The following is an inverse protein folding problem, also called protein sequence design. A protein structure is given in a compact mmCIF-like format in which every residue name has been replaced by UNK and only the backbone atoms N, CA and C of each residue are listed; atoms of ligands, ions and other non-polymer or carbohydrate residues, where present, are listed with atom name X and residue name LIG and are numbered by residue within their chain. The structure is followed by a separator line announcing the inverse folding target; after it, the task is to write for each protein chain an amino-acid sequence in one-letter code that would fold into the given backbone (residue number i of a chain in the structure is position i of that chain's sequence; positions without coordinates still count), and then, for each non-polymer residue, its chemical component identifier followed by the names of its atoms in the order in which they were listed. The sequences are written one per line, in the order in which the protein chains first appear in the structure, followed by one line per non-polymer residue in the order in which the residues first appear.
data_IF_566648604748
#
_entry.id   IF_566648604748
#
_cell.length_a   1.000
_cell.length_b   1.000
_cell.length_c   1.000
_cell.angle_alpha   90.00
_cell.angle_beta   90.00
_cell.angle_gamma   90.00
#
_symmetry.space_group_name_H-M   'P 1'
#
loop_
_entity.id
_entity.type
_entity.pdbx_description
1 polymer ?
#
# COMPACT_ATOMS: atom_id res chain seq x y z
N UNK A 1 -0.99 -27.70 3.03
CA UNK A 1 -1.88 -26.67 2.16
C UNK A 1 -2.35 -26.88 0.96
N UNK A 2 -1.15 -27.04 -0.25
CA UNK A 2 -1.99 -27.16 -1.48
C UNK A 2 -2.26 -28.38 -1.76
N UNK A 3 -1.82 -29.75 -1.34
CA UNK A 3 -2.16 -31.05 -1.04
C UNK A 3 -3.89 -31.38 -0.52
N UNK A 4 -3.39 -30.42 0.41
CA UNK A 4 -5.15 -30.55 1.04
C UNK A 4 -6.26 -29.92 0.33
N UNK A 5 -5.53 -28.49 -0.55
CA UNK A 5 -6.94 -27.60 -1.05
C UNK A 5 -7.10 -28.79 -2.39
N UNK A 6 -6.15 -29.42 -2.94
CA UNK A 6 -6.18 -29.95 -4.37
C UNK A 6 -7.27 -31.74 -3.36
N UNK A 7 -7.16 -32.15 -2.86
CA UNK A 7 -8.29 -32.97 -1.84
C UNK A 7 -9.48 -32.49 -2.09
N UNK A 8 -9.90 -31.09 -2.00
CA UNK A 8 -11.18 -30.64 -1.88
C UNK A 8 -11.33 -30.23 -3.02
N UNK A 9 -10.54 -29.45 -3.58
CA UNK A 9 -10.75 -28.96 -4.94
C UNK A 9 -10.27 -29.29 -6.35
N UNK A 10 -10.48 -30.65 -7.06
CA UNK A 10 -9.47 -31.44 -7.65
C UNK A 10 -9.26 -30.59 -8.89
N UNK A 11 -9.33 -29.74 -9.30
CA UNK A 11 -9.40 -28.61 -10.45
C UNK A 11 -8.52 -27.58 -10.01
N UNK A 12 -7.72 -27.65 -8.63
CA UNK A 12 -7.15 -26.88 -8.57
C UNK A 12 -5.60 -26.60 -8.52
N UNK A 13 -4.77 -26.08 -9.39
CA UNK A 13 -3.36 -25.88 -9.69
C UNK A 13 -2.79 -24.82 -8.77
N UNK A 14 -1.73 -25.36 -7.93
CA UNK A 14 -0.99 -24.62 -7.21
C UNK A 14 -0.30 -23.31 -8.35
N UNK A 15 0.18 -23.92 -9.29
CA UNK A 15 1.42 -23.02 -10.55
C UNK A 15 0.13 -22.10 -10.44
N UNK A 16 -1.38 -22.36 -10.83
CA UNK A 16 -2.46 -21.46 -11.86
C UNK A 16 -3.39 -20.51 -10.94
N UNK A 17 -3.46 -21.18 -9.62
CA UNK A 17 -4.40 -20.48 -8.64
C UNK A 17 -3.47 -19.62 -7.31
N UNK A 18 -2.21 -20.17 -7.10
CA UNK A 18 -1.78 -19.73 -5.67
C UNK A 18 -1.67 -18.38 -5.89
N UNK A 19 -1.56 -17.69 -5.21
CA UNK A 19 -1.60 -16.16 -5.26
C UNK A 19 -0.52 -16.08 -3.82
N UNK A 20 0.57 -15.17 -4.06
CA UNK A 20 1.46 -14.73 -3.45
C UNK A 20 0.83 -13.26 -2.30
N UNK A 21 0.40 -13.17 -1.36
CA UNK A 21 0.42 -11.73 -0.20
C UNK A 21 0.75 -10.76 -0.28
N UNK A 22 -0.24 -10.09 -0.76
CA UNK A 22 0.06 -8.40 -1.14
C UNK A 22 0.41 -7.67 -0.37
N UNK A 23 -0.25 -7.96 1.13
CA UNK A 23 0.53 -7.34 2.12
C UNK A 23 2.07 -7.70 2.26
N UNK A 24 2.40 -9.13 1.76
CA UNK A 24 3.52 -8.88 1.98
C UNK A 24 4.43 -8.37 1.37
N UNK A 25 4.09 -8.57 -0.38
CA UNK A 25 4.84 -7.43 -1.30
C UNK A 25 4.68 -6.18 -1.08
N UNK A 26 4.15 -5.21 -0.51
CA UNK A 26 3.65 -4.45 0.05
C UNK A 26 4.76 -3.71 1.19
N UNK A 27 5.35 -4.57 2.17
CA UNK A 27 5.74 -4.64 2.97
C UNK A 27 6.99 -4.59 2.47
N UNK A 28 7.81 -6.01 1.74
CA UNK A 28 8.84 -5.81 1.10
C UNK A 28 9.41 -4.67 0.21
N UNK A 29 8.41 -3.88 -0.82
CA UNK A 29 8.59 -2.93 -1.45
C UNK A 29 8.75 -1.24 -0.65
N UNK A 30 8.03 -1.38 0.59
CA UNK A 30 7.98 -0.19 1.75
C UNK A 30 9.58 -0.34 2.07
N UNK A 31 9.92 -1.52 2.53
CA UNK A 31 11.40 -2.60 3.53
C UNK A 31 12.47 -1.78 2.52
N UNK A 32 12.89 -2.11 1.00
CA UNK A 32 13.72 -1.75 0.15
C UNK A 32 13.20 -0.47 -0.17
N UNK A 33 12.05 0.40 -0.88
CA UNK A 33 12.56 1.94 -0.83
C UNK A 33 12.98 2.86 0.63
N UNK A 34 12.60 2.31 1.83
CA UNK A 34 13.74 2.91 3.04
C UNK A 34 14.59 2.69 3.09
N UNK A 35 15.30 1.47 2.84
CA UNK A 35 16.99 1.22 2.72
C UNK A 35 17.28 2.31 1.66
N UNK A 36 16.72 2.47 0.65
CA UNK A 36 17.34 3.40 -0.69
C UNK A 36 17.34 4.71 -0.50
N UNK A 37 16.57 4.95 0.75
CA UNK A 37 16.20 6.32 1.49
C UNK A 37 17.56 6.90 2.53
N UNK A 38 18.06 5.53 2.47
CA UNK A 38 18.87 5.56 4.32
C UNK A 38 20.50 5.13 2.90
N UNK A 39 20.84 5.10 1.84
CA UNK A 39 22.10 4.67 1.74
C UNK A 39 22.60 5.62 0.81
N UNK A 40 23.70 6.22 1.02
CA UNK A 40 24.92 7.71 0.59
C UNK A 40 24.64 7.56 -1.20
N UNK A 41 23.94 8.10 -1.90
CA UNK A 41 23.91 8.02 -2.98
C UNK A 41 25.12 9.21 -3.57
N UNK A 42 25.89 9.10 -2.79
CA UNK A 42 27.13 10.37 -2.37
C UNK A 42 28.35 10.22 -2.92
N UNK A 43 28.82 8.73 -3.07
CA UNK A 43 30.18 8.35 -4.18
C UNK A 43 30.13 8.15 -5.61
N UNK A 44 30.15 9.20 -6.31
CA UNK A 44 30.53 8.76 -7.41
C UNK A 44 32.09 9.63 -7.29
N UNK A 45 32.90 9.46 -6.45
CA UNK A 45 34.31 9.18 -6.55
C UNK A 45 35.18 8.49 -7.89
N UNK A 46 35.58 9.01 -8.70
CA UNK A 46 36.31 8.78 -9.18
C UNK A 46 37.97 8.00 -8.41
N UNK A 47 38.46 6.59 -8.42
CA UNK A 47 39.36 6.18 -7.80
C UNK A 47 40.64 7.49 -7.70
N UNK A 48 40.75 8.04 -6.55
CA UNK A 48 41.76 9.37 -6.37
C UNK A 48 43.33 8.22 -6.12
N UNK A 49 44.30 8.09 -6.73
CA UNK A 49 45.21 7.72 -6.62
C UNK A 49 46.19 8.30 -5.61
N UNK A 50 46.06 7.29 -4.73
CA UNK A 50 46.67 7.58 -2.92
C UNK A 50 47.97 7.63 -3.41
N UNK A 51 48.74 9.13 -4.10
CA UNK A 51 50.43 8.95 -4.14
C UNK A 51 50.43 10.91 -4.14
N UNK A 52 49.90 11.64 -3.70
CA UNK A 52 50.17 12.79 -3.35
C UNK A 52 49.70 13.36 -2.22
N UNK A 53 49.91 13.60 -1.00
CA UNK A 53 49.63 14.36 0.05
C UNK A 53 50.55 15.58 0.53
N UNK A 54 50.12 16.34 -0.28
CA UNK A 54 50.89 18.08 -0.11
C UNK A 54 50.45 18.29 1.40
N UNK A 55 51.18 18.97 2.50
CA UNK A 55 50.46 18.78 3.99
C UNK A 55 50.01 20.21 3.99
N UNK A 56 49.61 20.89 2.76
CA UNK A 56 49.33 22.72 3.50
C UNK A 56 48.23 22.96 1.87
N UNK A 57 47.58 22.10 1.73
CA UNK A 57 46.17 22.45 1.06
C UNK A 57 44.65 23.24 2.05
N UNK A 58 44.50 24.19 1.61
CA UNK A 58 43.61 25.10 2.29
C UNK A 58 42.04 24.08 2.50
N UNK A 59 41.48 23.43 1.71
CA UNK A 59 40.58 22.28 1.86
C UNK A 59 40.78 21.54 3.62
N UNK A 60 41.77 21.75 4.26
CA UNK A 60 41.64 20.88 5.27
C UNK A 60 41.19 22.23 7.04
N UNK A 61 41.28 23.68 6.17
CA UNK A 61 40.46 24.15 6.59
C UNK A 61 38.84 24.79 6.52
N UNK A 62 37.97 23.94 5.88
CA UNK A 62 36.66 24.80 5.65
C UNK A 62 35.86 23.02 6.25
N UNK A 63 35.75 23.13 7.67
CA UNK A 63 34.54 22.55 7.47
C UNK A 63 32.97 22.77 6.54
N UNK A 64 32.68 22.18 5.66
CA UNK A 64 32.00 21.93 5.01
C UNK A 64 30.17 22.62 5.78
N UNK A 65 29.69 23.41 5.18
CA UNK A 65 28.51 24.27 5.58
C UNK A 65 27.51 22.64 5.71
N UNK A 66 27.27 23.14 7.55
CA UNK A 66 26.26 21.59 7.93
C UNK A 66 24.94 21.84 7.37
N UNK A 67 24.93 21.95 6.16
CA UNK A 67 23.83 21.51 5.60
C UNK A 67 23.45 20.64 4.66
N UNK A 68 24.20 19.61 3.77
CA UNK A 68 24.60 18.93 2.61
C UNK A 68 23.60 17.39 3.17
N UNK A 69 24.06 17.14 4.18
CA UNK A 69 23.76 15.48 4.72
C UNK A 69 23.08 15.43 5.44
N UNK A 70 21.77 15.97 5.26
CA UNK A 70 20.36 15.67 6.24
C UNK A 70 19.85 14.41 5.65
N UNK A 71 20.43 12.89 6.12
CA UNK A 71 19.71 11.77 5.32
C UNK A 71 18.40 11.33 6.37
N UNK A 72 17.64 10.71 5.22
CA UNK A 72 16.32 10.54 5.74
C UNK A 72 16.46 9.30 7.63
N UNK A 73 16.95 8.22 7.10
CA UNK A 73 17.68 7.67 8.14
C UNK A 73 18.01 8.40 9.46
N UNK A 74 18.72 9.61 9.30
CA UNK A 74 18.68 10.64 10.86
C UNK A 74 17.61 10.83 11.11
N UNK A 75 16.43 11.65 10.22
CA UNK A 75 15.66 12.03 10.99
C UNK A 75 14.71 10.65 11.38
N UNK A 76 14.68 8.95 10.81
CA UNK A 76 14.03 8.32 11.40
C UNK A 76 14.62 8.07 13.08
N UNK A 77 16.12 7.96 12.78
CA UNK A 77 16.94 7.42 13.68
C UNK A 77 16.37 8.14 15.17
N UNK A 78 16.13 9.74 15.00
CA UNK A 78 15.86 10.74 15.91
C UNK A 78 14.58 10.38 16.52
N UNK A 79 13.57 10.54 15.53
CA UNK A 79 11.98 10.09 15.98
C UNK A 79 12.32 8.77 17.05
N UNK A 80 12.73 7.89 16.21
CA UNK A 80 12.49 6.39 16.86
C UNK A 80 13.39 6.42 18.41
N UNK A 81 14.47 7.21 18.25
CA UNK A 81 15.10 6.93 19.63
C UNK A 81 14.83 7.83 20.86
N UNK A 82 14.00 9.25 20.60
CA UNK A 82 13.23 9.74 21.11
C UNK A 82 11.80 8.85 21.75
N UNK A 83 10.83 8.37 20.82
CA UNK A 83 9.91 7.37 21.61
C UNK A 83 9.81 6.40 21.60
N UNK A 84 11.47 5.61 21.64
CA UNK A 84 12.39 4.86 22.46
C UNK A 84 12.12 5.52 23.87
N UNK A 85 13.25 6.33 24.05
CA UNK A 85 13.55 7.21 25.21
C UNK A 85 11.95 7.55 26.33
N UNK A 86 11.06 7.90 25.96
CA UNK A 86 9.80 7.95 26.52
C UNK A 86 9.30 6.54 27.24
N UNK A 87 9.31 5.59 25.86
CA UNK A 87 8.45 4.37 26.23
C UNK A 87 9.39 3.74 27.41
N UNK A 88 10.73 4.11 27.89
CA UNK A 88 11.30 3.42 28.53
C UNK A 88 10.50 3.74 30.16
N UNK A 89 10.31 4.45 30.93
CA UNK A 89 9.68 5.46 31.46
C UNK A 89 8.34 5.93 31.71
N UNK A 90 7.37 5.72 32.38
CA UNK A 90 6.35 5.65 32.34
C UNK A 90 5.65 7.23 32.89
N UNK A 91 7.19 7.92 34.18
CA UNK A 91 7.43 9.35 33.86
C UNK A 91 7.75 10.63 32.81
N UNK A 92 8.64 10.00 32.16
CA UNK A 92 9.26 10.68 30.81
C UNK A 92 7.70 10.59 29.51
N UNK A 93 6.74 9.81 29.49
CA UNK A 93 5.87 9.78 28.82
C UNK A 93 4.77 10.44 29.18
N UNK A 94 4.59 10.70 30.74
CA UNK A 94 3.20 11.43 31.30
C UNK A 94 4.01 12.63 31.31
N UNK A 95 4.89 13.11 31.58
CA UNK A 95 5.74 14.78 31.01
C UNK A 95 5.68 14.70 29.69
N UNK A 96 5.75 14.09 28.67
CA UNK A 96 5.54 14.82 27.08
C UNK A 96 3.99 14.62 27.05
N UNK A 97 3.20 13.95 27.69
CA UNK A 97 1.62 14.17 27.77
C UNK A 97 1.14 15.34 28.34
N UNK A 98 2.01 15.79 29.32
CA UNK A 98 1.19 17.18 30.40
C UNK A 98 1.97 18.47 28.88
N UNK A 99 3.35 18.10 28.42
CA UNK A 99 3.54 18.93 27.10
C UNK A 99 2.86 19.33 25.94
N UNK A 100 1.89 17.79 25.79
CA UNK A 100 1.06 17.98 24.68
C UNK A 100 -0.70 18.68 24.98
N UNK A 101 -0.85 18.41 26.44
CA UNK A 101 -2.12 19.26 26.49
C UNK A 101 -1.74 20.92 27.34
N UNK A 102 -0.49 21.09 27.52
CA UNK A 102 -0.22 22.79 27.29
C UNK A 102 0.30 23.17 26.06
N UNK A 103 0.84 22.57 24.82
CA UNK A 103 1.03 23.17 23.80
C UNK A 103 -0.60 23.47 22.82
N UNK A 104 -1.36 22.30 23.16
CA UNK A 104 -2.69 22.48 22.17
C UNK A 104 -3.98 22.49 22.94
N UNK A 105 -3.65 23.23 24.23
CA UNK A 105 -4.74 23.66 25.09
C UNK A 105 -6.42 22.81 25.17
N UNK A 106 -5.79 21.30 25.39
CA UNK A 106 -6.53 20.04 25.57
C UNK A 106 -7.41 20.16 27.11
N UNK A 107 -8.06 20.86 27.09
CA UNK A 107 -8.79 21.22 28.76
C UNK A 107 -9.24 18.96 29.04
N UNK A 108 -8.97 18.22 29.40
CA UNK A 108 -9.62 16.45 29.16
C UNK A 108 -8.12 15.77 29.04
N UNK A 109 -7.44 15.34 29.78
CA UNK A 109 -6.39 13.91 29.30
C UNK A 109 -6.91 12.64 29.23
N UNK A 110 -8.15 12.89 28.27
CA UNK A 110 -8.82 11.63 28.30
C UNK A 110 -8.49 11.11 26.67
N UNK A 111 -7.20 11.62 26.16
CA UNK A 111 -6.76 11.23 25.23
C UNK A 111 -5.47 11.44 24.40
N UNK A 112 -4.48 11.88 25.39
CA UNK A 112 -3.43 12.78 25.15
C UNK A 112 -2.18 11.55 24.22
N UNK A 113 -2.41 11.94 22.80
CA UNK A 113 -1.18 11.22 21.76
C UNK A 113 0.53 11.00 22.31
N UNK A 114 0.51 9.80 22.71
CA UNK A 114 2.34 9.83 23.07
C UNK A 114 2.96 9.23 21.38
N UNK A 115 3.88 9.70 21.52
CA UNK A 115 4.74 9.22 20.20
C UNK A 115 4.63 7.55 20.43
N UNK A 116 4.51 7.24 19.23
CA UNK A 116 4.66 5.51 18.60
C UNK A 116 6.18 4.97 18.85
N UNK A 117 6.36 4.06 19.16
CA UNK A 117 7.77 3.23 19.06
C UNK A 117 7.66 2.65 17.73
N UNK A 118 8.25 2.34 16.99
CA UNK A 118 8.59 1.61 16.11
C UNK A 118 9.34 0.59 15.93
N UNK A 119 8.59 -0.64 15.34
CA UNK A 119 9.10 -2.23 15.50
C UNK A 119 10.15 -2.73 13.84
N UNK A 120 11.23 -2.42 13.79
CA UNK A 120 12.23 -2.24 12.99
C UNK A 120 11.52 -3.56 12.08
N UNK A 121 11.59 -3.92 12.04
CA UNK A 121 10.95 -5.61 11.09
C UNK A 121 9.33 -5.11 10.27
N UNK A 122 8.80 -4.16 10.83
CA UNK A 122 7.52 -3.69 10.49
C UNK A 122 7.09 -2.29 10.11
N UNK A 123 6.99 -2.39 8.66
CA UNK A 123 7.32 -0.80 7.97
C UNK A 123 6.42 -0.31 8.75
N UNK A 124 4.90 -1.06 8.43
CA UNK A 124 3.58 0.10 8.82
C UNK A 124 3.91 0.64 10.16
N UNK A 125 5.07 0.75 11.13
CA UNK A 125 5.23 1.38 12.49
C UNK A 125 5.79 2.16 12.28
N UNK A 126 6.88 2.09 11.60
CA UNK A 126 7.88 3.22 10.71
C UNK A 126 6.64 4.78 10.32
N UNK A 127 5.72 4.18 9.52
CA UNK A 127 5.27 5.36 8.83
C UNK A 127 3.86 5.69 9.92
N UNK A 128 3.27 5.09 11.19
CA UNK A 128 2.93 5.62 11.97
C UNK A 128 3.18 6.36 13.02
N UNK A 129 4.82 5.84 13.56
CA UNK A 129 5.59 6.99 14.46
C UNK A 129 5.98 8.00 13.66
N UNK A 130 6.18 8.47 12.15
CA UNK A 130 6.37 9.66 11.60
C UNK A 130 5.01 10.15 11.63
N UNK A 131 4.19 9.43 11.19
CA UNK A 131 2.98 10.23 11.18
C UNK A 131 2.87 10.95 12.35
N UNK A 132 2.58 10.45 13.65
CA UNK A 132 2.39 10.60 14.98
C UNK A 132 3.24 11.43 15.40
N UNK A 133 4.39 11.51 15.01
CA UNK A 133 5.53 12.71 15.27
C UNK A 133 5.03 14.30 14.81
N UNK A 134 5.00 14.02 13.35
CA UNK A 134 4.31 15.44 12.77
C UNK A 134 2.81 15.77 12.97
N UNK A 135 1.96 15.01 13.73
CA UNK A 135 0.72 15.29 14.82
C UNK A 135 1.27 16.00 15.66
N UNK A 136 2.59 15.75 16.42
CA UNK A 136 3.10 16.26 17.29
C UNK A 136 4.25 17.21 17.73
N UNK A 137 4.43 17.95 16.21
CA UNK A 137 5.49 18.51 15.84
C UNK A 137 5.68 19.84 17.07
N UNK A 138 4.82 20.56 17.27
CA UNK A 138 5.42 21.46 18.02
C UNK A 138 5.73 20.69 19.65
N UNK A 139 4.36 19.88 20.15
CA UNK A 139 4.87 19.40 21.48
C UNK A 139 6.25 18.84 21.41
N UNK A 140 6.44 18.08 20.82
CA UNK A 140 8.02 17.63 20.11
C UNK A 140 9.16 18.03 20.18
N UNK A 141 8.75 19.18 20.03
CA UNK A 141 9.92 20.66 19.59
C UNK A 141 9.69 21.09 21.17
N UNK A 142 8.72 21.28 21.90
CA UNK A 142 8.44 21.77 23.20
C UNK A 142 9.12 20.92 24.19
N UNK A 143 9.22 19.76 23.92
CA UNK A 143 9.74 18.46 24.70
C UNK A 143 11.32 19.01 24.63
N UNK A 144 11.60 18.80 23.32
CA UNK A 144 12.95 18.12 23.35
C UNK A 144 14.01 19.77 23.78
N UNK A 145 13.18 21.23 24.09
CA UNK A 145 13.91 22.08 24.46
C UNK A 145 15.03 21.95 25.27
N UNK A 146 15.41 20.98 26.34
CA UNK A 146 16.15 20.83 27.48
C UNK A 146 17.37 20.56 26.78
N UNK A 147 18.88 20.53 26.74
CA UNK A 147 19.98 20.27 26.52
C UNK A 147 20.51 18.69 26.68
N UNK A 148 20.24 17.80 27.93
CA UNK A 148 19.92 16.66 27.93
C UNK A 148 19.35 15.73 26.87
N UNK A 149 18.10 16.63 25.88
CA UNK A 149 17.55 15.79 24.25
C UNK A 149 18.13 16.79 23.77
N UNK A 150 18.75 17.44 23.21
CA UNK A 150 19.43 17.80 22.01
C UNK A 150 19.65 16.89 20.92
N UNK A 151 20.44 15.98 21.32
CA UNK A 151 19.92 15.21 20.19
C UNK A 151 18.83 14.06 19.75
N UNK A 152 17.70 14.48 19.75
CA UNK A 152 16.54 14.42 19.62
C UNK A 152 16.08 15.35 18.60
N UNK A 153 16.44 16.59 18.75
CA UNK A 153 15.96 17.67 17.92
C UNK A 153 15.92 17.44 16.61
N UNK A 154 14.71 18.26 15.70
CA UNK A 154 14.91 18.20 14.09
C UNK A 154 14.86 19.47 14.36
N UNK A 155 15.54 19.72 13.27
CA UNK A 155 15.53 20.95 12.27
C UNK A 155 14.31 21.49 11.63
N UNK A 156 13.81 22.54 11.25
CA UNK A 156 12.83 23.13 10.48
C UNK A 156 12.99 22.14 8.80
N UNK A 157 14.02 21.86 8.24
CA UNK A 157 14.46 21.52 7.22
C UNK A 157 14.12 19.86 7.10
N UNK A 158 14.38 18.94 8.68
CA UNK A 158 14.29 17.44 8.92
C UNK A 158 12.74 17.53 8.82
N UNK A 159 12.04 18.15 9.53
CA UNK A 159 10.90 18.66 9.33
C UNK A 159 9.83 18.20 8.24
N UNK A 160 10.14 19.49 7.09
CA UNK A 160 8.97 19.19 6.32
C UNK A 160 10.20 17.90 5.11
N UNK A 161 11.20 17.32 5.33
CA UNK A 161 11.71 15.87 4.64
C UNK A 161 10.79 14.70 5.58
N UNK A 162 10.37 14.84 7.03
CA UNK A 162 9.51 14.08 7.76
C UNK A 162 8.28 14.24 6.85
N UNK A 163 7.95 15.49 6.90
CA UNK A 163 6.71 15.53 5.90
C UNK A 163 6.13 14.62 4.13
N UNK A 164 7.39 15.17 3.51
CA UNK A 164 7.98 14.29 2.56
C UNK A 164 7.67 12.73 2.67
N UNK A 165 8.28 12.13 3.53
CA UNK A 165 8.35 10.99 3.65
C UNK A 165 7.24 9.71 3.90
N UNK A 166 6.32 10.94 5.26
CA UNK A 166 5.18 10.46 5.22
C UNK A 166 3.87 10.41 4.15
N UNK A 167 4.28 11.53 3.09
CA UNK A 167 3.04 11.55 2.18
C UNK A 167 2.94 10.41 1.11
N UNK A 168 4.96 10.29 0.88
CA UNK A 168 5.46 9.11 0.18
C UNK A 168 4.91 7.82 0.44
N UNK A 169 4.92 7.39 1.56
CA UNK A 169 4.78 6.10 2.25
C UNK A 169 3.26 6.26 2.51
N UNK A 170 2.21 6.69 2.35
CA UNK A 170 0.66 7.09 2.74
C UNK A 170 0.22 6.02 2.06
N UNK A 171 0.23 6.52 0.13
CA UNK A 171 -0.49 5.01 -0.20
C UNK A 171 -0.10 3.47 0.09
N UNK A 172 0.83 3.27 0.22
CA UNK A 172 1.09 1.83 0.16
C UNK A 172 0.61 1.63 2.15
N UNK A 173 0.75 2.46 3.25
CA UNK A 173 -0.44 1.97 4.15
C UNK A 173 -1.67 2.06 4.38
N UNK A 174 -1.95 3.21 3.20
CA UNK A 174 -3.80 2.19 2.88
C UNK A 174 -4.01 1.17 1.99
N UNK A 175 -3.10 1.45 1.11
CA UNK A 175 -3.40 -0.11 0.63
C UNK A 175 -2.99 -1.68 1.23
N UNK A 176 -1.86 -1.61 2.25
CA UNK A 176 -2.38 -2.53 3.61
C UNK A 176 -3.59 -2.79 3.99
N UNK A 177 -3.81 -1.53 4.25
CA UNK A 177 -5.22 -1.42 5.22
C UNK A 177 -6.12 -2.04 4.45
N UNK A 178 -6.71 -1.83 3.54
CA UNK A 178 -7.06 -2.22 2.74
C UNK A 178 -7.17 -3.69 1.76
N UNK A 179 -5.91 -4.26 1.88
CA UNK A 179 -5.90 -6.08 1.49
C UNK A 179 -5.91 -6.82 2.57
N UNK A 180 -5.57 -5.92 3.43
CA UNK A 180 -5.66 -6.78 4.80
C UNK A 180 -7.28 -7.14 5.88
N UNK A 181 -8.36 -6.19 5.30
CA UNK A 181 -9.52 -6.69 5.36
C UNK A 181 -9.92 -8.55 5.26
N UNK A 182 -10.48 -8.40 6.76
CA UNK A 182 -11.21 -9.95 6.78
C UNK A 182 -12.57 -10.09 6.59
N UNK A 183 -13.51 -8.93 6.78
CA UNK A 183 -14.93 -8.69 6.61
C UNK A 183 -15.51 -8.75 5.01
N UNK A 184 -14.72 -8.50 3.88
CA UNK A 184 -14.98 -8.18 2.64
C UNK A 184 -13.53 -9.32 1.90
N UNK A 185 -14.41 -9.54 0.41
CA UNK A 185 -13.35 -10.08 -0.78
C UNK A 185 -11.92 -8.69 -0.42
N UNK A 186 -11.08 -9.68 -0.99
CA UNK A 186 -9.72 -8.47 -1.14
C UNK A 186 -9.45 -8.89 -2.64
N UNK A 187 -8.89 -9.86 -2.90
CA UNK A 187 -8.81 -10.19 -4.44
C UNK A 187 -8.86 -9.84 -5.54
N UNK A 188 -10.15 -9.50 -5.10
CA UNK A 188 -10.79 -8.50 -6.49
C UNK A 188 -10.40 -6.90 -6.27
N UNK A 189 -9.47 -6.46 -5.57
CA UNK A 189 -9.03 -5.21 -5.36
C UNK A 189 -7.10 -5.35 -5.71
N UNK A 190 -6.94 -6.97 -5.89
CA UNK A 190 -5.44 -7.14 -5.24
C UNK A 190 -4.74 -6.20 -7.13
N UNK A 191 -5.12 -6.44 -8.28
CA UNK A 191 -4.51 -6.17 -9.61
C UNK A 191 -4.69 -4.27 -9.13
N UNK A 192 -5.93 -3.55 -9.19
CA UNK A 192 -6.30 -2.46 -9.10
C UNK A 192 -5.51 -1.51 -8.21
N UNK A 193 -5.40 -2.20 -7.14
CA UNK A 193 -4.52 -1.71 -6.38
C UNK A 193 -3.00 -1.55 -6.64
N UNK A 194 -2.48 -2.76 -6.80
CA UNK A 194 -1.14 -2.29 -7.91
C UNK A 194 -0.67 -1.47 -8.71
N UNK A 195 -1.64 -1.48 -9.67
CA UNK A 195 -1.62 -0.26 -10.52
C UNK A 195 -1.66 1.12 -9.93
N UNK A 196 -2.76 1.15 -9.22
CA UNK A 196 -2.51 2.59 -8.24
C UNK A 196 -1.32 2.88 -7.58
N UNK A 197 -1.11 1.93 -7.09
CA UNK A 197 0.00 1.85 -6.39
C UNK A 197 1.34 2.67 -6.98
N UNK A 198 1.49 2.13 -7.85
CA UNK A 198 2.88 2.45 -9.23
C UNK A 198 2.44 4.02 -9.79
N UNK A 199 1.32 4.10 -9.97
CA UNK A 199 0.81 5.71 -10.34
C UNK A 199 1.03 6.59 -8.95
N UNK A 200 0.73 6.43 -8.20
CA UNK A 200 0.58 7.54 -6.81
C UNK A 200 2.26 7.58 -6.66
N UNK A 201 2.80 6.45 -6.57
CA UNK A 201 4.65 6.29 -6.56
C UNK A 201 4.78 7.51 -7.12
N UNK A 202 4.73 7.32 -8.29
CA UNK A 202 5.01 8.68 -9.50
C UNK A 202 4.68 9.77 -9.81
N UNK A 203 3.85 9.64 -9.23
CA UNK A 203 2.83 10.94 -8.97
C UNK A 203 3.59 11.77 -7.66
N UNK A 204 3.79 11.25 -7.15
CA UNK A 204 4.17 11.85 -5.21
C UNK A 204 5.75 12.40 -5.89
N UNK A 205 6.73 11.35 -6.94
CA UNK A 205 7.55 12.04 -7.41
C UNK A 205 8.18 13.06 -7.80
N UNK A 206 6.66 13.64 -8.62
CA UNK A 206 6.24 14.31 -9.58
C UNK A 206 6.02 15.56 -8.86
N UNK A 207 5.51 15.33 -7.93
CA UNK A 207 4.60 16.83 -6.85
C UNK A 207 5.77 17.05 -5.73
N UNK A 208 6.24 16.25 -5.53
CA UNK A 208 7.33 16.44 -4.36
C UNK A 208 8.75 17.04 -4.74
N UNK A 209 9.47 16.71 -6.27
CA UNK A 209 10.44 17.33 -7.06
C UNK A 209 11.47 17.22 -5.98
N UNK A 210 11.94 16.44 -5.10
CA UNK A 210 12.83 16.42 -4.08
C UNK A 210 13.76 14.80 -4.84
N UNK A 211 15.13 15.18 -5.27
CA UNK A 211 15.73 14.25 -6.00
C UNK A 211 16.22 12.90 -4.87
N UNK A 212 16.33 13.45 -3.60
CA UNK A 212 16.89 12.13 -2.71
C UNK A 212 15.60 11.13 -2.44
N UNK A 213 14.18 11.15 -3.18
CA UNK A 213 13.33 9.95 -2.80
C UNK A 213 13.24 9.56 -4.42
N UNK A 214 14.27 9.55 -5.38
CA UNK A 214 14.08 8.82 -6.69
C UNK A 214 14.35 7.47 -6.53
N UNK A 215 15.34 7.33 -5.83
CA UNK A 215 16.32 5.86 -5.62
C UNK A 215 15.31 5.24 -4.80
N UNK A 216 14.39 5.52 -3.86
CA UNK A 216 13.06 5.24 -3.06
C UNK A 216 12.07 4.25 -3.69
N UNK A 217 11.44 5.70 -4.85
CA UNK A 217 10.69 5.24 -5.55
C UNK A 217 10.87 4.22 -6.41
N UNK A 218 12.19 4.00 -6.99
CA UNK A 218 12.60 3.21 -8.00
C UNK A 218 12.29 1.68 -7.35
N UNK A 219 13.41 1.51 -6.16
CA UNK A 219 12.97 0.44 -5.72
C UNK A 219 11.85 -0.10 -4.93
N UNK A 220 10.85 0.39 -5.09
CA UNK A 220 9.14 0.41 -4.60
C UNK A 220 8.82 0.15 -5.69
N UNK A 221 8.63 0.74 -6.99
CA UNK A 221 8.27 0.48 -8.68
C UNK A 221 8.47 -0.86 -8.74
N UNK A 222 9.76 -1.14 -8.57
CA UNK A 222 10.49 -1.99 -9.30
C UNK A 222 9.92 -3.43 -8.62
N UNK A 223 10.16 -3.64 -7.35
CA UNK A 223 9.45 -4.39 -6.42
C UNK A 223 7.72 -4.92 -6.83
N UNK A 224 6.85 -3.62 -6.85
CA UNK A 224 5.25 -4.24 -7.37
C UNK A 224 5.72 -4.68 -8.61
N UNK A 225 5.84 -4.29 -9.18
CA UNK A 225 5.84 -4.13 -10.85
C UNK A 225 6.67 -5.81 -11.37
N UNK A 226 7.32 -6.43 -10.40
CA UNK A 226 7.71 -7.93 -10.33
C UNK A 226 6.35 -9.09 -9.97
N UNK A 227 5.95 -7.74 -9.07
CA UNK A 227 4.54 -9.03 -8.46
C UNK A 227 3.65 -8.61 -9.64
N UNK A 228 3.63 -7.69 -10.19
CA UNK A 228 2.51 -7.40 -10.81
C UNK A 228 2.37 -8.42 -12.20
N UNK A 229 3.23 -8.86 -12.71
CA UNK A 229 4.14 -9.36 -13.65
C UNK A 229 3.17 -10.96 -13.56
N UNK A 230 3.82 -10.85 -12.47
CA UNK A 230 3.30 -12.59 -11.39
C UNK A 230 1.61 -12.82 -11.64
N UNK A 231 1.32 -11.59 -10.99
CA UNK A 231 -0.38 -12.21 -10.92
C UNK A 231 -1.09 -11.93 -11.86
N UNK A 232 -0.92 -11.11 -12.93
CA UNK A 232 -0.66 -10.88 -14.35
C UNK A 232 -0.97 -12.65 -15.50
N UNK A 233 -0.07 -13.13 -14.90
CA UNK A 233 -0.50 -14.87 -15.53
C UNK A 233 -1.50 -15.89 -14.32
N UNK A 234 -2.26 -14.79 -13.49
CA UNK A 234 -3.11 -15.91 -12.65
C UNK A 234 -4.49 -15.53 -13.03
N UNK A 235 -5.22 -16.02 -12.96
CA UNK A 235 -6.67 -16.36 -13.67
C UNK A 235 -7.28 -16.02 -12.88
N UNK A 236 -7.74 -16.47 -11.75
CA UNK A 236 -8.38 -15.81 -10.47
C UNK A 236 -8.28 -14.41 -10.10
N UNK A 237 -7.29 -14.05 -10.19
CA UNK A 237 -6.92 -12.39 -9.48
C UNK A 237 -7.59 -11.34 -10.96
N UNK A 238 -7.29 -11.56 -11.79
CA UNK A 238 -7.93 -11.31 -13.51
C UNK A 238 -9.57 -11.21 -13.18
N UNK A 239 -9.75 -12.37 -13.07
CA UNK A 239 -11.41 -12.58 -12.90
C UNK A 239 -12.09 -12.12 -11.91
N UNK A 240 -11.96 -11.91 -10.45
CA UNK A 240 -12.28 -11.48 -9.59
C UNK A 240 -12.33 -9.90 -9.35
N UNK A 241 -10.89 -9.18 -10.21
CA UNK A 241 -10.67 -8.08 -10.49
C UNK A 241 -11.92 -7.37 -11.36
N UNK A 242 -12.24 -7.99 -12.21
CA UNK A 242 -13.36 -7.86 -13.48
C UNK A 242 -14.52 -7.87 -12.98
N UNK A 243 -15.00 -8.44 -11.85
CA UNK A 243 -15.87 -9.03 -11.26
C UNK A 243 -16.23 -8.24 -10.14
N UNK A 244 -15.60 -7.25 -10.03
CA UNK A 244 -15.93 -6.39 -9.23
C UNK A 244 -16.71 -5.34 -9.62
N UNK A 245 -18.30 -5.33 -9.35
CA UNK A 245 -18.91 -4.47 -10.02
C UNK A 245 -18.96 -2.95 -9.73
N UNK A 246 -18.04 -2.87 -9.03
CA UNK A 246 -17.19 -1.07 -8.65
C UNK A 246 -16.41 -0.53 -9.90
N UNK A 247 -15.64 -1.92 -9.95
CA UNK A 247 -14.27 -1.10 -11.05
C UNK A 247 -14.84 -1.51 -12.75
N UNK A 248 -14.93 -3.35 -12.40
CA UNK A 248 -15.35 -3.96 -13.63
C UNK A 248 -14.29 -3.85 -14.74
N UNK A 249 -14.34 -3.76 -16.31
CA UNK A 249 -13.30 -3.40 -17.35
C UNK A 249 -13.03 -2.20 -17.52
N UNK A 250 -13.61 -0.83 -16.89
CA UNK A 250 -14.01 0.38 -16.72
C UNK A 250 -12.35 0.96 -16.18
N UNK A 251 -11.73 0.55 -15.06
CA UNK A 251 -11.02 0.49 -14.26
C UNK A 251 -9.69 0.22 -14.71
N UNK A 252 -9.84 -0.54 -15.85
CA UNK A 252 -8.43 -1.09 -16.29
C UNK A 252 -8.09 -0.41 -18.00
N UNK A 253 -9.65 0.29 -18.57
CA UNK A 253 -9.54 1.23 -19.60
C UNK A 253 -8.77 2.30 -19.21
N UNK A 254 -9.41 2.94 -17.73
CA UNK A 254 -8.97 4.56 -17.79
C UNK A 254 -7.10 4.31 -17.47
N UNK A 255 -6.59 2.91 -16.79
CA UNK A 255 -5.27 2.66 -16.25
C UNK A 255 -4.86 1.70 -17.65
N UNK A 256 -5.07 1.93 -18.48
CA UNK A 256 -4.46 1.47 -20.05
C UNK A 256 -3.09 1.11 -20.50
N UNK A 257 -2.59 2.88 -20.00
CA UNK A 257 -0.78 2.81 -19.88
C UNK A 257 -0.61 2.07 -19.27
N UNK A 258 -0.62 2.23 -18.07
CA UNK A 258 0.01 1.04 -17.32
C UNK A 258 0.27 0.02 -16.84
N UNK A 259 -1.13 -0.86 -17.64
CA UNK A 259 -1.09 -1.89 -17.79
C UNK A 259 0.13 -2.38 -19.38
N UNK A 260 0.06 -1.15 -20.65
CA UNK A 260 0.90 -1.64 -21.23
C UNK A 260 2.77 -2.05 -21.09
N UNK A 261 2.77 -1.20 -20.07
CA UNK A 261 4.14 -1.30 -19.36
C UNK A 261 4.13 -2.73 -18.95
N UNK A 262 3.62 -3.62 -18.90
CA UNK A 262 3.35 -4.83 -18.43
C UNK A 262 3.46 -5.52 -19.58
N UNK A 263 3.21 -5.60 -20.95
CA UNK A 263 3.00 -5.97 -21.88
C UNK A 263 1.36 -6.79 -21.80
N UNK A 264 0.55 -5.60 -21.10
CA UNK A 264 -0.85 -6.10 -21.81
C UNK A 264 -1.87 -4.96 -21.53
N UNK A 265 -3.12 -5.23 -21.93
CA UNK A 265 -3.99 -4.24 -21.84
C UNK A 265 -5.64 -4.53 -21.50
N UNK A 266 -6.38 -3.46 -21.10
CA UNK A 266 -7.63 -4.08 -21.00
C UNK A 266 -8.57 -4.72 -21.69
N UNK A 267 -8.38 -5.04 -23.21
CA UNK A 267 -8.53 -5.79 -23.91
C UNK A 267 -8.60 -7.19 -23.90
N UNK A 268 -7.25 -7.51 -23.52
CA UNK A 268 -6.38 -8.47 -23.31
C UNK A 268 -7.00 -9.25 -21.79
N UNK A 269 -7.33 -8.40 -20.82
CA UNK A 269 -7.57 -8.79 -19.08
C UNK A 269 -9.06 -9.31 -19.72
N UNK A 270 -9.83 -8.55 -20.79
CA UNK A 270 -11.23 -8.83 -20.79
C UNK A 270 -11.24 -10.37 -21.76
N UNK A 271 -10.49 -10.61 -22.46
CA UNK A 271 -10.56 -11.87 -22.93
C UNK A 271 -10.06 -12.92 -22.26
N UNK A 272 -9.44 -12.43 -21.52
CA UNK A 272 -8.78 -13.55 -20.65
C UNK A 272 -9.88 -14.23 -19.65
N UNK A 273 -10.77 -12.99 -19.07
CA UNK A 273 -12.05 -13.13 -18.17
C UNK A 273 -12.81 -13.80 -18.73
N UNK A 274 -13.54 -13.85 -20.21
CA UNK A 274 -14.40 -14.37 -21.35
C UNK A 274 -13.87 -15.63 -21.49
N UNK A 275 -12.54 -15.93 -21.81
CA UNK A 275 -11.83 -17.28 -22.17
C UNK A 275 -12.14 -18.08 -20.95
N UNK A 276 -11.97 -17.59 -19.31
CA UNK A 276 -12.12 -18.35 -18.11
C UNK A 276 -13.74 -18.63 -17.87
N UNK A 277 -14.71 -17.24 -18.04
CA UNK A 277 -16.06 -17.90 -18.10
C UNK A 277 -16.99 -18.67 -18.98
N UNK A 278 -16.38 -18.70 -19.86
CA UNK A 278 -16.61 -19.77 -20.67
C UNK A 278 -16.81 -21.24 -20.31
N UNK A 279 -15.47 -21.36 -20.05
CA UNK A 279 -15.00 -23.14 -19.29
C UNK A 279 -15.82 -23.02 -18.21
N UNK A 280 -16.86 -22.15 -16.88
CA UNK A 280 -17.74 -22.66 -16.13
C UNK A 280 -18.70 -22.98 -16.75
N UNK A 281 -19.27 -22.29 -18.25
CA UNK A 281 -20.51 -22.81 -18.70
C UNK A 281 -20.07 -24.37 -19.14
N UNK A 282 -19.24 -24.81 -19.75
CA UNK A 282 -19.08 -26.06 -20.13
C UNK A 282 -18.84 -26.90 -18.97
N UNK A 283 -18.36 -26.63 -17.44
CA UNK A 283 -18.48 -27.11 -16.70
C UNK A 283 -19.88 -27.63 -15.83
N UNK A 284 -20.72 -26.68 -16.70
CA UNK A 284 -22.10 -27.10 -15.71
C UNK A 284 -23.26 -27.82 -16.28
N UNK A 285 -22.78 -28.72 -17.28
CA UNK A 285 -23.17 -29.83 -17.40
C UNK A 285 -23.37 -30.70 -16.55
N UNK A 286 -22.98 -30.58 -15.86
CA UNK A 286 -22.77 -31.49 -14.19
C UNK A 286 -23.83 -30.67 -13.10
N UNK A 287 -24.88 -30.92 -12.92
CA UNK A 287 -26.39 -30.86 -12.10
C UNK A 287 -25.47 -29.68 -11.66
N UNK A 288 -26.02 -28.59 -11.16
CA UNK A 288 -25.73 -27.58 -9.85
C UNK A 288 -26.16 -28.17 -8.63
N UNK A 289 -25.31 -28.32 -7.69
CA UNK A 289 -26.06 -28.28 -6.20
C UNK A 289 -27.30 -27.28 -5.91
N UNK A 290 -27.78 -27.65 -6.01
CA UNK A 290 -29.17 -26.28 -4.99
C UNK A 290 -28.51 -26.34 -3.94
N UNK A 291 -27.84 -25.44 -3.33
CA UNK A 291 -28.25 -24.21 -1.90
C UNK A 291 -29.15 -23.98 -2.16
N UNK A 292 -30.54 -25.06 -1.59
CA UNK A 292 -31.84 -24.47 -1.10
C UNK A 292 -31.81 -24.19 0.64
N UNK A 293 -31.63 -22.97 -0.11
CA UNK A 293 -32.15 -21.73 1.08
C UNK A 293 -33.32 -21.59 1.14
N UNK A 294 -34.26 -22.06 2.46
CA UNK A 294 -35.54 -21.81 2.43
C UNK A 294 -36.08 -20.56 2.78
N UNK A 295 -36.08 -19.94 1.61
CA UNK A 295 -36.96 -18.34 2.44
C UNK A 295 -38.38 -18.73 1.73
N UNK A 296 -39.29 -18.59 2.93
CA UNK A 296 -40.74 -18.61 2.35
C UNK A 296 -41.11 -17.36 1.78
N UNK A 297 -40.92 -16.82 0.28
CA UNK A 297 -41.51 -15.85 -0.15
C UNK A 297 -42.59 -16.03 -1.07
N UNK A 298 -43.06 -17.26 -1.57
CA UNK A 298 -43.88 -17.82 -2.78
C UNK A 298 -44.81 -16.87 -3.05
N UNK A 299 -45.38 -16.10 -2.34
CA UNK A 299 -46.30 -14.82 -2.72
C UNK A 299 -45.77 -14.01 -3.46
N UNK A 300 -44.71 -13.19 -3.38
CA UNK A 300 -43.84 -12.13 -3.29
C UNK A 300 -43.18 -12.63 -4.89
N UNK A 301 -42.66 -14.28 -5.27
CA UNK A 301 -41.55 -14.56 -6.49
C UNK A 301 -42.74 -14.60 -7.00
N UNK A 302 -43.96 -14.57 -7.01
CA UNK A 302 -45.18 -14.43 -7.77
C UNK A 302 -45.29 -13.30 -8.46
N UNK A 303 -45.77 -12.36 -7.33
CA UNK A 303 -45.86 -10.86 -7.73
C UNK A 303 -44.86 -10.41 -8.51
N UNK A 304 -43.82 -10.48 -7.95
CA UNK A 304 -42.45 -10.08 -8.37
C UNK A 304 -41.62 -11.02 -8.97
N UNK A 305 -41.45 -11.47 -10.42
CA UNK A 305 -40.28 -12.81 -10.98
C UNK A 305 -39.57 -11.84 -10.58
N UNK A 306 -38.27 -12.61 -9.61
CA UNK A 306 -36.88 -12.28 -9.61
C UNK A 306 -36.35 -12.46 -10.99
N UNK A 307 -35.92 -11.38 -11.59
CA UNK A 307 -35.24 -11.26 -12.83
C UNK A 307 -34.30 -12.02 -13.04
N UNK A 308 -34.28 -13.67 -12.46
CA UNK A 308 -33.34 -14.39 -12.99
C UNK A 308 -33.74 -14.41 -14.14
N UNK A 309 -32.60 -14.32 -15.25
CA UNK A 309 -32.23 -13.98 -16.61
C UNK A 309 -32.32 -15.97 -17.18
N UNK A 310 -33.11 -16.43 -16.43
CA UNK A 310 -33.17 -18.23 -17.43
C UNK A 310 -33.15 -17.97 -18.79
N UNK A 311 -32.23 -17.79 -19.35
CA UNK A 311 -32.21 -18.20 -20.76
C UNK A 311 -31.15 -17.52 -20.92
N UNK A 312 -30.43 -16.74 -20.94
CA UNK A 312 -29.55 -15.50 -21.67
C UNK A 312 -28.54 -16.06 -21.58
N UNK A 313 -27.73 -16.47 -23.20
CA UNK A 313 -26.49 -16.38 -23.11
C UNK A 313 -25.32 -15.54 -22.25
N UNK A 314 -24.05 -16.56 -22.12
CA UNK A 314 -22.94 -16.26 -21.19
C UNK A 314 -22.18 -14.66 -21.85
N UNK A 315 -22.59 -14.42 -23.10
CA UNK A 315 -22.59 -13.37 -23.80
C UNK A 315 -23.78 -12.03 -23.80
N UNK A 316 -24.84 -12.47 -23.85
CA UNK A 316 -25.81 -11.65 -23.07
C UNK A 316 -25.53 -10.75 -21.94
N UNK A 317 -25.38 -11.73 -21.12
CA UNK A 317 -25.17 -11.55 -19.48
C UNK A 317 -23.71 -10.81 -19.26
N UNK A 318 -22.51 -11.23 -20.52
CA UNK A 318 -21.38 -10.38 -20.06
C UNK A 318 -21.34 -8.77 -20.86
N UNK A 319 -22.34 -8.60 -21.83
CA UNK A 319 -22.67 -7.54 -22.64
C UNK A 319 -23.54 -6.61 -21.75
N UNK A 320 -24.31 -7.30 -21.00
CA UNK A 320 -25.00 -6.69 -19.70
C UNK A 320 -24.33 -6.22 -19.20
N UNK A 321 -23.30 -6.82 -18.35
CA UNK A 321 -22.33 -6.53 -16.99
C UNK A 321 -21.29 -5.26 -17.31
N UNK A 322 -20.90 -5.53 -18.43
CA UNK A 322 -20.28 -4.59 -19.17
C UNK A 322 -20.22 -3.07 -19.64
N UNK A 323 -22.27 -2.99 -20.04
CA UNK A 323 -22.72 -2.39 -20.39
C UNK A 323 -23.33 -1.22 -19.28
N UNK A 324 -23.15 -1.77 -18.03
CA UNK A 324 -23.80 -1.13 -17.25
C UNK A 324 -22.39 -0.27 -16.28
N UNK A 325 -22.91 0.81 -15.96
CA UNK A 325 -22.01 1.87 -15.24
C UNK A 325 -21.54 1.00 -14.12
N UNK A 326 -20.13 1.17 -13.81
CA UNK A 326 -19.36 0.72 -12.08
C UNK A 326 -20.46 1.07 -11.11
N UNK A 327 -20.71 0.38 -10.11
CA UNK A 327 -21.12 0.40 -9.35
C UNK A 327 -20.73 1.81 -7.98
N UNK A 328 -21.52 2.38 -6.87
CA UNK A 328 -20.61 3.08 -6.01
C UNK A 328 -19.69 2.51 -5.27
N UNK A 329 -19.16 3.26 -4.63
CA UNK A 329 -18.21 2.77 -3.99
C UNK A 329 -18.21 2.11 -2.90
N UNK A 330 -19.73 2.03 -1.95
CA UNK A 330 -19.80 1.94 -0.79
C UNK A 330 -20.95 0.50 -1.12
N UNK A 331 -20.64 -0.05 -2.34
CA UNK A 331 -21.96 -1.37 -2.72
C UNK A 331 -20.85 -2.61 -2.01
N UNK A 332 -21.78 -3.06 -1.45
CA UNK A 332 -21.61 -4.78 -0.98
C UNK A 332 -21.65 -5.38 -2.17
N UNK A 333 -20.18 -5.64 -2.48
CA UNK A 333 -19.90 -6.80 -3.78
C UNK A 333 -20.78 -8.02 -3.27
N UNK A 334 -20.32 -8.56 -2.27
CA UNK A 334 -21.68 -10.47 -2.19
C UNK A 334 -23.20 -9.86 -1.55
N UNK A 335 -23.38 -8.74 -1.22
CA UNK A 335 -24.99 -8.28 -2.01
C UNK A 335 -25.14 -8.29 -3.20
N UNK A 336 -24.83 -7.47 -3.91
CA UNK A 336 -24.32 -7.45 -5.35
C UNK A 336 -24.61 -8.44 -6.13
N UNK A 337 -23.83 -9.36 -5.63
CA UNK A 337 -24.03 -10.46 -6.85
C UNK A 337 -25.12 -11.43 -6.27
N UNK A 338 -25.49 -11.63 -5.22
CA UNK A 338 -26.63 -12.16 -4.29
C UNK A 338 -27.90 -11.77 -4.83
N UNK A 339 -28.05 -10.82 -5.47
CA UNK A 339 -29.52 -10.54 -5.93
C UNK A 339 -29.89 -11.08 -7.24
#
# INVERSE_FOLDING_TARGET
MALEIKSICPCFCSKDHAVGCMAHTIHLAARDGLKALGSDTGDTSTPVDHNNLNPMAISSLTNPPNGLNLQYNSIIGKISQLASYLCHSPQRREKLITTVNLVYDIDKPTNAKTLLSQVPTRWNSTYKMLNRALDLKDAYNHFCTPDSLAAYRLSHLEWEKAKVMVLFLQPLYEATLLICGSSYPTINQTLPLYILLIEDIRQALEEYNVAPIEPAADAMIQKISKYITIILGKRPVICASILNPRLKHTFFLTHDSTLGEFGTSCTQLTKMFEEEAQKFVTIQDCEPHEIVVERSTRLLDKMYPSATHKGATLELELQRYFSEPPEPKDTDILVFWRS
#
